data_IF_379279260530
#
_entry.id   IF_379279260530
#
_cell.length_a   1.000
_cell.length_b   1.000
_cell.length_c   1.000
_cell.angle_alpha   90.00
_cell.angle_beta   90.00
_cell.angle_gamma   90.00
#
_symmetry.space_group_name_H-M   'P 1'
#
loop_
_entity.id
_entity.type
_entity.pdbx_description
1 polymer ?
#
# COMPACT_ATOMS: atom_id res chain seq x y z
N UNK A 1 -43.60 -4.16 65.65
CA UNK A 1 -42.57 -3.54 65.72
C UNK A 1 -42.46 -4.54 63.64
N UNK A 2 -42.76 -3.72 63.11
CA UNK A 2 -42.77 -4.04 61.04
C UNK A 2 -41.96 -3.00 60.75
N UNK A 3 -40.78 -3.05 60.26
CA UNK A 3 -40.17 -2.29 59.21
C UNK A 3 -40.03 -2.99 58.05
N UNK A 4 -41.05 -1.74 57.71
CA UNK A 4 -41.30 -2.08 55.69
C UNK A 4 -40.29 -1.85 54.94
N UNK A 5 -39.61 -2.57 54.25
CA UNK A 5 -38.63 -2.24 53.27
C UNK A 5 -38.95 -1.78 51.91
N UNK A 6 -38.91 -0.21 52.12
CA UNK A 6 -39.33 0.15 50.29
C UNK A 6 -38.20 -0.35 49.39
N UNK A 7 -38.46 -1.35 48.19
CA UNK A 7 -37.90 -1.26 47.54
C UNK A 7 -38.23 -0.35 46.36
N UNK A 8 -37.42 0.37 45.99
CA UNK A 8 -37.33 1.45 45.16
C UNK A 8 -37.28 0.95 43.66
N UNK A 9 -37.73 0.85 43.32
CA UNK A 9 -38.24 0.59 41.26
C UNK A 9 -37.91 1.51 40.71
N UNK A 10 -36.17 1.66 40.38
CA UNK A 10 -35.98 2.81 39.56
C UNK A 10 -36.52 2.15 38.17
N UNK A 11 -37.50 2.48 37.44
CA UNK A 11 -37.68 1.84 36.04
C UNK A 11 -36.90 2.84 34.98
N UNK A 12 -35.86 2.08 34.76
CA UNK A 12 -35.21 3.02 33.37
C UNK A 12 -35.74 2.90 32.61
N UNK A 13 -36.63 3.77 32.06
CA UNK A 13 -37.42 4.19 30.85
C UNK A 13 -35.87 4.61 30.08
N UNK A 14 -35.41 3.50 29.03
CA UNK A 14 -34.81 3.81 28.19
C UNK A 14 -35.78 4.78 27.05
N UNK A 15 -35.39 5.70 26.41
CA UNK A 15 -36.17 6.61 25.19
C UNK A 15 -35.37 5.36 24.26
N UNK A 16 -36.14 4.02 23.65
CA UNK A 16 -35.84 3.28 22.03
C UNK A 16 -35.77 4.78 21.44
N UNK A 17 -35.03 5.62 20.83
CA UNK A 17 -35.20 6.90 19.83
C UNK A 17 -34.63 5.14 18.91
N UNK A 18 -36.04 4.52 18.26
CA UNK A 18 -35.75 4.01 16.89
C UNK A 18 -35.51 5.28 15.79
N UNK A 19 -34.24 5.89 16.02
CA UNK A 19 -33.98 6.19 14.89
C UNK A 19 -33.84 5.64 13.55
N UNK A 20 -34.49 5.84 12.68
CA UNK A 20 -34.73 4.75 11.45
C UNK A 20 -33.46 4.76 10.82
N UNK A 21 -33.20 3.25 10.95
CA UNK A 21 -32.11 2.79 10.44
C UNK A 21 -32.30 2.33 8.64
N UNK A 22 -31.57 3.57 8.08
CA UNK A 22 -31.67 3.42 6.63
C UNK A 22 -31.22 2.18 6.42
N UNK A 23 -31.90 0.71 6.39
CA UNK A 23 -31.47 -0.51 5.90
C UNK A 23 -29.79 -0.32 5.12
N UNK A 24 -28.89 -0.39 5.88
CA UNK A 24 -27.50 -0.58 5.05
C UNK A 24 -27.53 -1.85 3.65
N UNK A 25 -27.20 -0.80 2.53
CA UNK A 25 -27.30 -1.40 1.32
C UNK A 25 -25.43 -2.12 1.11
N UNK A 26 -25.82 -2.89 0.40
CA UNK A 26 -24.18 -3.22 0.18
C UNK A 26 -23.95 -2.52 -1.25
N UNK A 27 -22.77 -2.21 -1.73
CA UNK A 27 -22.34 -1.83 -2.60
C UNK A 27 -20.86 -1.95 -3.43
N UNK A 28 -21.20 -2.42 -4.41
CA UNK A 28 -20.04 -2.44 -5.35
C UNK A 28 -20.10 -1.38 -6.12
N UNK A 29 -18.50 -1.29 -6.64
CA UNK A 29 -17.46 -0.31 -6.87
C UNK A 29 -16.71 -0.85 -7.73
N UNK A 30 -16.71 -0.21 -8.73
CA UNK A 30 -15.31 -0.24 -9.55
C UNK A 30 -14.55 0.78 -10.36
N UNK A 31 -13.43 0.75 -10.84
CA UNK A 31 -12.43 1.75 -11.53
C UNK A 31 -10.94 1.71 -11.46
N UNK A 32 -10.37 3.23 -11.72
CA UNK A 32 -9.23 2.96 -12.31
C UNK A 32 -8.65 4.24 -11.37
N UNK A 33 -7.53 3.94 -11.29
CA UNK A 33 -6.37 4.85 -9.93
C UNK A 33 -5.28 4.62 -10.92
N UNK A 34 -4.52 6.11 -10.43
CA UNK A 34 -3.45 6.47 -10.90
C UNK A 34 -2.36 7.13 -9.57
N UNK A 35 -0.80 6.73 -9.37
CA UNK A 35 -0.29 7.58 -8.81
C UNK A 35 1.10 7.65 -8.55
N UNK A 36 1.57 8.60 -7.77
CA UNK A 36 3.60 8.30 -8.00
C UNK A 36 3.68 7.40 -6.46
N UNK A 37 4.79 6.56 -6.77
CA UNK A 37 5.17 5.91 -5.55
C UNK A 37 7.25 6.36 -5.08
N UNK A 38 7.06 6.51 -4.09
CA UNK A 38 8.95 6.41 -3.59
C UNK A 38 9.57 5.14 -2.97
N UNK A 39 9.95 4.30 -3.74
CA UNK A 39 10.45 3.11 -3.77
C UNK A 39 11.57 3.36 -2.89
N UNK A 40 12.25 2.47 -2.15
CA UNK A 40 13.76 1.88 -1.74
C UNK A 40 13.45 0.56 -1.60
N UNK A 41 15.31 -0.02 -1.58
CA UNK A 41 15.30 -1.51 -0.84
C UNK A 41 16.39 -1.27 0.25
N UNK A 42 15.64 -2.16 1.29
CA UNK A 42 16.26 -2.16 2.59
C UNK A 42 17.73 -3.46 1.92
N UNK A 43 18.43 -2.93 2.39
CA UNK A 43 19.49 -4.24 2.23
C UNK A 43 20.36 -4.16 3.61
N UNK A 44 20.69 -5.54 3.51
CA UNK A 44 21.71 -6.15 4.53
C UNK A 44 22.70 -7.16 4.16
N UNK A 45 24.36 -6.47 3.96
CA UNK A 45 24.81 -5.79 4.32
C UNK A 45 24.33 -4.17 3.28
N UNK A 46 24.49 -2.99 4.09
CA UNK A 46 23.89 -1.93 3.86
C UNK A 46 24.66 -1.51 2.04
N UNK A 47 23.52 -0.99 1.68
CA UNK A 47 23.55 -0.48 0.71
C UNK A 47 22.98 1.25 1.14
N UNK A 48 23.75 2.25 0.31
CA UNK A 48 23.68 4.18 0.96
C UNK A 48 22.84 3.87 -0.44
N UNK A 49 21.28 3.77 -0.26
CA UNK A 49 20.41 4.46 -1.52
C UNK A 49 19.51 5.42 -1.03
N UNK A 50 19.15 6.08 -1.88
CA UNK A 50 17.92 7.23 -1.54
C UNK A 50 16.46 6.40 -2.40
N UNK A 51 15.04 7.34 -2.26
CA UNK A 51 14.46 6.76 -2.74
C UNK A 51 14.58 7.18 -4.50
N UNK A 52 13.49 5.96 -5.33
CA UNK A 52 13.36 6.18 -6.50
C UNK A 52 11.68 6.79 -6.53
N UNK A 53 11.97 7.45 -7.17
CA UNK A 53 10.21 7.85 -7.92
C UNK A 53 10.16 7.16 -9.00
N UNK A 54 8.73 6.17 -8.91
CA UNK A 54 8.21 5.49 -9.95
C UNK A 54 6.52 5.40 -10.05
N UNK A 55 5.82 5.29 -10.61
CA UNK A 55 4.48 5.63 -11.37
C UNK A 55 3.62 4.01 -11.09
N UNK A 56 2.44 4.57 -10.87
CA UNK A 56 1.80 3.60 -10.18
C UNK A 56 0.31 3.79 -10.92
N UNK A 57 -0.64 2.44 -11.31
CA UNK A 57 -1.79 2.80 -11.85
C UNK A 57 -2.35 1.51 -12.18
N UNK A 58 -3.90 1.36 -12.16
CA UNK A 58 -4.65 0.12 -12.50
C UNK A 58 -6.09 0.44 -12.28
N UNK A 59 -6.38 -1.05 -11.71
CA UNK A 59 -8.01 -1.59 -11.85
C UNK A 59 -8.21 -1.64 -9.87
N UNK A 60 -8.85 -1.13 -10.02
CA UNK A 60 -10.03 -1.73 -8.21
C UNK A 60 -11.43 -1.89 -8.79
N UNK A 61 -11.53 -2.83 -7.72
CA UNK A 61 -12.76 -3.46 -7.20
C UNK A 61 -13.00 -3.47 -5.64
N UNK A 62 -14.00 -2.65 -5.16
CA UNK A 62 -14.55 -2.69 -4.13
C UNK A 62 -15.85 -3.17 -3.67
N UNK A 63 -16.34 -3.41 -2.54
CA UNK A 63 -17.10 -4.30 -2.13
C UNK A 63 -17.70 -3.98 -0.85
N UNK A 64 -18.42 -3.13 -0.20
CA UNK A 64 -19.25 -2.48 0.64
C UNK A 64 -19.93 -3.59 1.38
N UNK A 65 -19.47 -4.66 2.18
CA UNK A 65 -20.07 -5.61 2.75
C UNK A 65 -21.42 -5.27 4.60
N UNK A 66 -20.60 -4.36 5.13
CA UNK A 66 -21.91 -3.52 6.33
C UNK A 66 -20.72 -2.45 6.32
N UNK A 67 -21.67 -1.70 7.44
CA UNK A 67 -21.52 -0.48 7.74
C UNK A 67 -20.11 -0.22 8.30
N UNK A 68 -19.48 0.68 7.99
CA UNK A 68 -17.91 0.86 8.47
C UNK A 68 -17.00 -0.18 7.51
N UNK A 69 -17.41 -1.10 6.90
CA UNK A 69 -16.66 -1.86 6.34
C UNK A 69 -16.57 -2.51 4.95
N UNK A 70 -15.37 -3.28 4.19
CA UNK A 70 -16.04 -2.85 2.85
C UNK A 70 -14.63 -4.07 2.87
N UNK A 71 -14.46 -4.53 1.69
CA UNK A 71 -13.31 -5.40 1.35
C UNK A 71 -12.89 -4.50 -0.44
N UNK A 72 -11.52 -4.50 -1.05
CA UNK A 72 -11.04 -3.87 -2.01
C UNK A 72 -10.46 -5.04 -2.38
N UNK A 73 -10.43 -5.60 -3.61
CA UNK A 73 -9.06 -5.90 -4.56
C UNK A 73 -8.55 -4.97 -5.75
N UNK A 74 -7.39 -5.01 -6.03
CA UNK A 74 -7.00 -3.92 -7.13
C UNK A 74 -5.86 -5.22 -7.72
N UNK A 75 -5.43 -4.41 -9.24
CA UNK A 75 -4.74 -5.12 -9.77
C UNK A 75 -3.47 -3.63 -10.63
N UNK A 76 -2.86 -3.67 -10.07
CA UNK A 76 -2.06 -2.25 -10.12
C UNK A 76 -0.21 -2.70 -11.16
N UNK A 77 -0.22 -1.90 -12.01
CA UNK A 77 1.31 -1.76 -12.39
C UNK A 77 1.72 -0.61 -11.40
N UNK A 78 3.25 -1.13 -10.79
CA UNK A 78 3.87 -0.11 -10.09
C UNK A 78 5.21 -0.30 -10.79
N UNK A 79 5.96 0.88 -10.51
CA UNK A 79 6.94 0.93 -10.77
C UNK A 79 8.13 1.14 -9.44
N UNK A 80 9.00 0.27 -9.05
CA UNK A 80 9.90 0.61 -7.66
C UNK A 80 11.32 0.38 -7.71
N UNK A 81 11.97 -0.08 -7.04
CA UNK A 81 13.49 0.37 -7.26
C UNK A 81 14.66 1.18 -6.22
N UNK A 82 15.52 1.17 -6.33
CA UNK A 82 16.30 2.31 -5.63
C UNK A 82 17.09 2.84 -6.50
N UNK A 83 17.84 3.97 -5.77
CA UNK A 83 18.77 4.97 -6.43
C UNK A 83 19.93 4.76 -5.52
N UNK A 84 21.89 4.63 -5.89
CA UNK A 84 22.31 4.58 -5.34
C UNK A 84 23.21 5.87 -5.00
N UNK A 85 23.88 6.25 -4.08
CA UNK A 85 24.37 7.92 -3.52
C UNK A 85 25.66 7.28 -3.43
N UNK A 86 26.58 8.40 -4.21
CA UNK A 86 27.93 8.40 -3.59
C UNK A 86 28.63 9.36 -3.74
N UNK A 87 28.62 9.30 -2.05
CA UNK A 87 28.98 10.97 -1.27
C UNK A 87 30.37 11.40 -1.71
N UNK A 88 31.07 10.30 -2.36
CA UNK A 88 32.43 10.82 -2.14
C UNK A 88 33.16 10.95 -3.88
N UNK A 89 32.31 10.39 -4.55
CA UNK A 89 32.39 10.33 -5.89
C UNK A 89 30.75 11.27 -6.63
N UNK A 90 30.28 12.32 -6.27
CA UNK A 90 28.73 12.42 -6.94
C UNK A 90 28.98 12.50 -8.60
N UNK A 91 29.86 12.48 -9.34
CA UNK A 91 29.86 12.37 -10.89
C UNK A 91 29.00 10.97 -11.44
N UNK A 92 29.10 9.77 -10.07
CA UNK A 92 28.81 8.74 -10.16
C UNK A 92 27.03 8.46 -10.22
N UNK A 93 26.47 7.96 -11.12
CA UNK A 93 24.88 7.53 -9.97
C UNK A 93 25.00 5.98 -11.07
N UNK A 94 23.93 5.63 -10.08
CA UNK A 94 23.32 4.16 -10.13
C UNK A 94 22.01 4.49 -9.80
N UNK A 95 20.68 3.96 -11.08
CA UNK A 95 19.71 3.32 -10.41
C UNK A 95 18.97 2.30 -10.78
N UNK A 96 18.30 1.50 -10.17
CA UNK A 96 17.45 0.25 -10.67
C UNK A 96 16.20 0.12 -10.79
N UNK A 97 15.50 0.24 -12.05
CA UNK A 97 13.80 0.18 -11.83
C UNK A 97 13.48 -1.27 -12.34
N UNK A 98 12.48 -1.46 -11.35
CA UNK A 98 11.63 -2.63 -11.23
C UNK A 98 10.07 -2.62 -11.46
N UNK A 99 9.69 -3.25 -12.64
CA UNK A 99 8.73 -2.81 -12.84
C UNK A 99 7.66 -4.23 -12.43
N UNK A 100 6.80 -4.20 -11.06
CA UNK A 100 5.66 -5.28 -11.25
C UNK A 100 4.16 -5.22 -11.51
N UNK A 101 3.41 -5.85 -11.61
CA UNK A 101 1.98 -6.19 -11.63
C UNK A 101 1.79 -6.50 -9.71
N UNK A 102 0.96 -5.85 -9.37
CA UNK A 102 0.77 -6.06 -7.75
C UNK A 102 -1.02 -6.56 -7.58
N UNK A 103 -1.01 -6.84 -6.65
CA UNK A 103 -2.82 -7.75 -6.50
C UNK A 103 -2.83 -7.36 -5.09
N UNK A 104 -3.39 -5.92 -4.15
CA UNK A 104 -3.47 -6.43 -2.89
C UNK A 104 -4.83 -6.48 -2.65
N UNK A 105 -4.95 -7.56 -1.49
CA UNK A 105 -6.33 -7.32 -1.48
C UNK A 105 -6.60 -6.77 0.33
N UNK A 106 -7.56 -6.25 0.28
CA UNK A 106 -7.28 -4.71 1.46
C UNK A 106 -8.86 -5.13 2.30
N UNK A 107 -8.66 -5.04 3.62
CA UNK A 107 -9.72 -4.61 4.14
C UNK A 107 -10.05 -2.97 4.05
N UNK A 108 -11.36 -2.25 3.90
CA UNK A 108 -11.64 -0.94 3.67
C UNK A 108 -12.54 -0.63 4.85
N UNK A 109 -11.80 0.25 5.90
CA UNK A 109 -12.93 0.60 6.98
C UNK A 109 -12.81 2.14 6.73
N UNK A 110 -14.07 2.38 6.83
CA UNK A 110 -14.44 3.84 6.47
C UNK A 110 -15.17 4.22 7.34
N UNK A 111 -15.52 5.60 7.74
CA UNK A 111 -15.87 6.50 8.85
C UNK A 111 -16.05 8.00 7.89
N UNK A 112 -17.56 8.47 8.45
CA UNK A 112 -17.59 10.10 7.76
C UNK A 112 -19.38 10.11 7.72
N UNK A 113 -19.79 10.85 6.55
CA UNK A 113 -20.99 10.57 6.33
C UNK A 113 -21.18 10.50 4.63
N UNK A 114 -22.68 10.69 4.07
CA UNK A 114 -22.69 10.64 2.40
C UNK A 114 -22.10 10.88 1.26
N UNK A 115 -21.63 12.01 1.60
CA UNK A 115 -20.41 13.14 0.93
C UNK A 115 -19.40 13.11 0.78
N UNK A 116 -18.69 12.73 2.39
CA UNK A 116 -17.26 12.90 2.68
C UNK A 116 -16.94 12.04 3.93
N UNK A 117 -15.81 11.20 3.19
CA UNK A 117 -15.47 9.78 3.87
C UNK A 117 -14.01 9.97 4.32
N UNK A 118 -13.50 9.75 5.30
CA UNK A 118 -12.29 8.79 5.59
C UNK A 118 -12.16 7.67 5.42
N UNK A 119 -10.98 7.27 5.38
CA UNK A 119 -10.70 5.42 5.18
C UNK A 119 -9.58 5.11 5.37
N UNK A 120 -9.57 3.98 5.58
CA UNK A 120 -7.90 3.17 6.25
C UNK A 120 -8.20 1.82 5.68
N UNK A 121 -7.51 1.12 4.27
CA UNK A 121 -6.98 0.33 3.80
C UNK A 121 -5.67 -0.58 4.42
N UNK A 122 -5.99 -1.59 4.51
CA UNK A 122 -4.88 -2.77 4.89
C UNK A 122 -5.14 -3.70 4.63
N UNK A 123 -4.05 -4.73 4.10
CA UNK A 123 -4.30 -6.30 3.32
C UNK A 123 -2.62 -6.55 3.27
N UNK A 124 -3.09 -8.00 2.81
CA UNK A 124 -1.62 -8.62 2.26
C UNK A 124 -1.84 -8.30 0.63
N UNK A 125 -0.50 -8.09 0.31
CA UNK A 125 -0.13 -7.88 -1.44
C UNK A 125 0.21 -8.98 -1.76
N UNK A 126 0.47 -9.40 -2.93
CA UNK A 126 1.16 -9.89 -3.94
C UNK A 126 1.82 -9.19 -5.57
N UNK A 127 3.06 -9.81 -5.72
CA UNK A 127 3.54 -9.13 -6.81
C UNK A 127 4.06 -9.84 -7.61
N UNK A 128 4.41 -9.52 -9.32
CA UNK A 128 5.48 -10.62 -9.64
C UNK A 128 6.20 -9.18 -10.73
N UNK A 129 7.60 -9.47 -10.84
CA UNK A 129 8.46 -8.55 -11.64
C UNK A 129 8.54 -8.93 -13.00
N UNK A 130 7.52 -8.19 -13.47
CA UNK A 130 7.85 -8.38 -15.24
C UNK A 130 9.09 -7.73 -15.77
N UNK A 131 9.76 -6.75 -15.70
CA UNK A 131 11.25 -6.55 -16.18
C UNK A 131 12.12 -5.30 -15.53
N UNK A 132 12.74 -5.40 -15.63
CA UNK A 132 14.19 -4.22 -14.61
C UNK A 132 14.91 -3.56 -15.75
N UNK A 133 15.13 -2.33 -15.42
CA UNK A 133 15.97 -1.50 -16.10
C UNK A 133 16.90 -0.63 -14.85
N UNK A 134 18.38 -0.99 -16.01
CA UNK A 134 19.40 -0.20 -14.63
C UNK A 134 19.52 1.40 -15.94
N UNK A 135 19.97 2.31 -14.98
CA UNK A 135 20.22 3.49 -15.82
C UNK A 135 22.05 3.92 -14.71
N UNK A 136 23.38 3.93 -15.08
CA UNK A 136 24.45 3.98 -14.16
C UNK A 136 24.91 4.36 -15.23
N UNK A 137 26.37 5.07 -14.75
CA UNK A 137 27.48 5.27 -15.64
C UNK A 137 28.65 5.12 -15.23
N UNK A 138 28.54 4.05 -13.98
CA UNK A 138 29.54 3.36 -13.65
C UNK A 138 30.72 2.78 -14.31
N UNK A 139 30.81 2.32 -15.75
CA UNK A 139 31.49 1.68 -16.63
C UNK A 139 32.28 0.72 -16.11
N UNK A 140 31.99 -0.25 -15.37
CA UNK A 140 32.85 -1.05 -14.52
C UNK A 140 33.54 -0.58 -12.88
N UNK A 141 33.47 1.01 -12.84
CA UNK A 141 34.25 1.46 -11.78
C UNK A 141 33.50 0.98 -10.49
N UNK A 142 34.05 0.72 -9.59
CA UNK A 142 33.56 1.08 -7.96
C UNK A 142 33.63 2.29 -7.09
N UNK A 143 32.83 3.04 -6.66
CA UNK A 143 32.96 4.53 -6.63
C UNK A 143 32.78 4.09 -4.90
N UNK A 144 32.62 3.22 -4.44
CA UNK A 144 32.70 2.48 -2.87
C UNK A 144 33.60 1.41 -2.22
N UNK A 145 34.41 1.44 -2.47
CA UNK A 145 35.31 0.03 -2.84
C UNK A 145 34.96 -0.66 -1.37
N UNK A 146 34.41 0.20 -0.07
CA UNK A 146 33.94 -0.54 1.04
C UNK A 146 32.58 -0.77 1.10
N UNK A 147 32.22 -0.83 -0.01
CA UNK A 147 30.31 -1.58 -0.06
C UNK A 147 30.09 -2.47 -1.04
N UNK A 148 29.29 -3.13 -0.78
CA UNK A 148 28.35 -4.33 -1.84
C UNK A 148 28.31 -3.67 -3.31
N UNK A 149 28.80 -3.99 -4.46
CA UNK A 149 28.87 -3.79 -5.77
C UNK A 149 27.82 -4.64 -6.28
N UNK A 150 27.90 -5.94 -5.81
CA UNK A 150 27.69 -7.01 -6.57
C UNK A 150 25.93 -6.90 -6.77
N UNK A 151 24.79 -5.80 -6.89
CA UNK A 151 24.01 -5.63 -6.94
C UNK A 151 24.28 -4.98 -8.72
N UNK A 152 25.25 -4.37 -8.56
CA UNK A 152 24.70 -3.30 -9.85
C UNK A 152 25.45 -4.98 -11.51
N UNK A 153 25.81 -6.08 -10.75
CA UNK A 153 25.95 -6.77 -12.39
C UNK A 153 24.58 -7.53 -12.40
N UNK A 154 24.22 -8.17 -10.65
CA UNK A 154 23.12 -9.32 -10.82
C UNK A 154 21.69 -8.82 -10.81
N UNK A 155 21.52 -10.10 -12.33
CA UNK A 155 19.76 -9.64 -12.03
C UNK A 155 18.70 -9.84 -10.93
N UNK A 156 17.40 -9.49 -10.87
CA UNK A 156 16.95 -9.80 -10.02
C UNK A 156 16.50 -11.56 -10.36
N UNK A 157 16.94 -11.98 -9.28
CA UNK A 157 16.81 -13.19 -8.67
C UNK A 157 15.31 -13.96 -8.46
N UNK A 158 14.38 -13.16 -7.76
CA UNK A 158 13.23 -13.54 -7.00
C UNK A 158 12.62 -12.68 -7.55
N UNK A 159 11.26 -13.02 -8.48
CA UNK A 159 10.34 -12.16 -9.69
C UNK A 159 9.14 -12.24 -8.33
N UNK A 160 9.24 -13.20 -8.02
CA UNK A 160 7.52 -13.03 -6.81
C UNK A 160 7.81 -11.98 -5.61
N UNK A 161 7.06 -11.67 -5.01
CA UNK A 161 7.20 -9.99 -4.14
C UNK A 161 5.97 -10.82 -3.09
N UNK A 162 5.93 -10.65 -1.86
CA UNK A 162 4.99 -10.35 -0.98
C UNK A 162 4.87 -9.59 0.61
N UNK A 163 3.99 -9.43 0.44
CA UNK A 163 4.03 -8.66 1.70
C UNK A 163 2.91 -7.56 2.33
N UNK A 164 2.64 -7.05 2.66
CA UNK A 164 1.79 -6.03 3.57
C UNK A 164 1.86 -4.88 2.99
N UNK A 165 0.64 -4.09 2.88
CA UNK A 165 0.29 -2.57 2.83
C UNK A 165 -0.82 -2.00 2.92
N UNK A 166 -0.90 -0.61 3.22
CA UNK A 166 -2.26 -0.24 4.31
C UNK A 166 -1.76 1.49 4.31
N UNK A 167 -3.14 2.54 4.42
CA UNK A 167 -2.67 4.14 4.22
C UNK A 167 -3.83 4.50 4.57
N UNK A 168 -4.20 5.46 4.83
CA UNK A 168 -4.94 6.35 5.02
C UNK A 168 -5.43 6.94 4.19
N UNK A 169 -6.80 7.04 3.70
CA UNK A 169 -7.43 8.03 2.50
C UNK A 169 -8.68 9.20 2.62
N UNK A 170 -9.16 9.90 2.22
CA UNK A 170 -10.03 10.61 1.93
C UNK A 170 -11.26 10.20 0.54
N UNK A 171 -12.30 9.59 1.01
CA UNK A 171 -13.46 9.94 0.09
C UNK A 171 -14.01 10.86 -0.11
N UNK A 172 -14.38 11.69 -1.38
CA UNK A 172 -15.32 12.72 -1.95
C UNK A 172 -16.57 11.63 -2.99
N UNK A 173 -17.68 11.49 -1.84
CA UNK A 173 -18.74 11.00 -3.05
C UNK A 173 -19.78 12.23 -3.59
N UNK A 174 -19.49 11.63 -5.20
CA UNK A 174 -20.39 12.31 -5.97
C UNK A 174 -21.48 12.03 -6.79
N UNK A 175 -22.64 12.56 -7.00
CA UNK A 175 -23.61 11.69 -8.48
C UNK A 175 -23.26 10.91 -9.49
N UNK A 176 -21.96 11.49 -9.97
CA UNK A 176 -20.89 11.33 -11.42
C UNK A 176 -20.28 9.53 -11.23
N UNK A 177 -19.76 9.64 -9.39
CA UNK A 177 -18.94 8.82 -9.05
C UNK A 177 -17.97 9.09 -8.04
N UNK A 178 -17.06 8.28 -7.45
CA UNK A 178 -16.45 8.36 -5.86
C UNK A 178 -15.44 8.69 -6.25
N UNK A 179 -14.07 9.86 -5.91
CA UNK A 179 -13.21 10.53 -5.99
C UNK A 179 -12.19 9.99 -4.45
N UNK A 180 -11.15 8.91 -4.69
CA UNK A 180 -10.01 8.78 -3.66
C UNK A 180 -9.02 9.54 -4.02
N UNK A 181 -8.13 10.12 -2.56
CA UNK A 181 -6.49 10.18 -2.54
C UNK A 181 -6.55 9.60 -1.30
N UNK A 182 -5.58 8.56 -1.77
CA UNK A 182 -5.19 7.86 -0.47
C UNK A 182 -3.24 7.86 -0.66
N UNK A 183 -3.03 7.93 0.39
CA UNK A 183 -1.37 7.33 0.78
C UNK A 183 -1.12 5.99 1.11
N UNK A 184 -0.22 5.76 0.80
CA UNK A 184 -0.54 3.95 1.02
C UNK A 184 1.31 3.66 1.39
N UNK A 185 1.38 3.03 2.66
CA UNK A 185 2.45 2.33 3.01
C UNK A 185 2.67 0.79 2.29
N UNK A 186 3.94 0.27 1.00
CA UNK A 186 3.69 -1.22 0.83
C UNK A 186 5.17 -2.07 1.61
N UNK A 187 4.73 -2.89 2.23
CA UNK A 187 6.66 -3.54 2.62
C UNK A 187 6.39 -4.88 2.24
N UNK A 188 7.29 -5.25 1.63
CA UNK A 188 7.95 -6.54 1.20
C UNK A 188 8.50 -7.10 2.34
N UNK A 189 7.99 -8.30 2.08
CA UNK A 189 8.16 -9.54 3.54
C UNK A 189 9.27 -10.67 2.36
N UNK A 190 9.24 -10.46 1.07
CA UNK A 190 10.20 -11.21 0.07
C UNK A 190 11.12 -10.59 0.38
N UNK A 191 12.16 -11.43 -0.13
CA UNK A 191 13.99 -10.86 -0.82
C UNK A 191 13.74 -10.52 -2.61
N UNK A 192 14.43 -9.53 -2.88
CA UNK A 192 14.85 -9.41 -4.69
C UNK A 192 16.04 -10.65 -4.80
N UNK A 193 16.88 -10.71 -3.83
CA UNK A 193 17.87 -11.08 -4.09
C UNK A 193 17.96 -12.67 -3.19
N UNK A 194 18.52 -13.45 -3.65
CA UNK A 194 18.70 -14.91 -2.61
C UNK A 194 19.50 -14.80 -1.46
N UNK A 195 18.71 -15.05 -0.53
CA UNK A 195 19.62 -14.92 1.01
C UNK A 195 20.04 -16.16 1.58
N UNK A 196 20.69 -16.95 0.95
CA UNK A 196 21.10 -18.17 1.56
C UNK A 196 22.56 -18.24 2.06
N UNK A 197 22.94 -18.68 2.88
CA UNK A 197 23.84 -18.96 3.60
C UNK A 197 25.15 -18.73 2.84
N UNK A 198 26.04 -17.86 2.57
CA UNK A 198 27.42 -17.54 1.49
C UNK A 198 26.68 -16.43 0.30
N UNK A 199 25.18 -16.37 0.20
CA UNK A 199 24.99 -14.83 -1.03
C UNK A 199 25.25 -13.72 -0.31
N UNK A 200 25.73 -12.54 -1.27
CA UNK A 200 25.92 -11.55 -0.60
C UNK A 200 24.99 -10.30 0.25
N UNK A 201 23.80 -10.89 -0.09
CA UNK A 201 22.53 -10.14 0.85
C UNK A 201 21.81 -11.42 1.59
N UNK A 202 21.85 -11.13 2.76
CA UNK A 202 20.78 -11.89 3.49
C UNK A 202 19.36 -10.95 4.06
N UNK A 203 19.33 -9.61 3.23
CA UNK A 203 18.20 -8.89 2.86
C UNK A 203 18.30 -8.22 1.92
N UNK A 204 17.16 -7.99 1.26
CA UNK A 204 16.93 -7.00 -0.29
C UNK A 204 15.63 -7.02 -0.11
N UNK A 205 14.82 -6.11 0.99
CA UNK A 205 13.02 -6.31 0.63
C UNK A 205 12.72 -4.25 0.25
N UNK A 206 11.68 -4.57 -0.57
CA UNK A 206 11.28 -3.40 -0.87
C UNK A 206 10.40 -2.81 0.31
N UNK A 207 10.60 -1.53 0.03
CA UNK A 207 9.72 -0.47 0.86
C UNK A 207 9.45 0.81 0.03
N UNK A 208 8.13 1.19 -0.41
CA UNK A 208 7.27 2.02 -1.50
C UNK A 208 6.23 2.38 -0.34
N UNK A 209 6.22 3.58 -0.51
CA UNK A 209 5.19 5.40 -0.54
C UNK A 209 4.36 5.22 -1.39
N UNK A 210 3.50 4.93 -1.93
CA UNK A 210 2.43 5.73 -3.03
C UNK A 210 1.53 6.42 -2.49
N UNK A 211 1.34 7.64 -2.88
CA UNK A 211 0.27 8.61 -3.64
C UNK A 211 -1.02 8.46 -4.71
N UNK A 212 -2.21 7.94 -4.11
CA UNK A 212 -3.10 7.05 -5.62
C UNK A 212 -4.06 8.12 -5.49
N UNK A 213 -4.79 8.68 -6.57
CA UNK A 213 -6.01 8.96 -6.78
C UNK A 213 -6.62 8.08 -7.62
N UNK A 214 -7.83 7.39 -7.54
CA UNK A 214 -9.01 6.33 -7.62
C UNK A 214 -10.05 7.45 -7.75
N UNK A 215 -10.58 6.96 -9.25
CA UNK A 215 -12.07 7.26 -9.70
C UNK A 215 -12.80 5.89 -9.52
N UNK A 216 -14.31 5.89 -8.50
CA UNK A 216 -14.40 4.73 -8.71
C UNK A 216 -16.05 5.27 -9.05
N UNK A 217 -16.81 4.67 -10.02
CA UNK A 217 -18.02 4.22 -10.21
C UNK A 217 -19.16 3.34 -9.76
N UNK A 218 -20.25 3.35 -8.50
CA UNK A 218 -21.04 2.69 -8.16
C UNK A 218 -22.15 1.85 -9.42
N UNK A 219 -21.99 0.24 -8.71
CA UNK A 219 -23.08 -0.16 -9.45
C UNK A 219 -24.27 -0.12 -9.28
N UNK A 220 -25.42 0.53 -9.59
CA UNK A 220 -26.34 0.78 -9.52
C UNK A 220 -26.93 -0.46 -9.58
N UNK A 221 -28.00 -1.19 -8.32
CA UNK A 221 -28.72 -1.70 -8.43
C UNK A 221 -30.18 -1.38 -8.70
#
# INVERSE_FOLDING_TARGET
MRRINKLFWIGLCCPLLAWGQNAFQREWTAGASFGVGFSSVSFSPRVLSTMQMGFTGGGTVRWITEPHLGLQLEANFIQQGWKERFDQAPEYHYSRTINYVEIPFLTHIYFGNNRFRGFFNMGPRIGFALSESTDSNLNGTNPSPNRPDTQHELPIQKKFDWGLCGGPGIELRTPIGYFLLEGRFNLSLSNIYNSHKGDTFSKSANQVITTKLTYLIPFKR
#
